data_IF_307407312942
#
_entry.id   IF_307407312942
#
_cell.length_a   1.000
_cell.length_b   1.000
_cell.length_c   1.000
_cell.angle_alpha   90.00
_cell.angle_beta   90.00
_cell.angle_gamma   90.00
#
_symmetry.space_group_name_H-M   'P 1'
#
loop_
_entity.id
_entity.type
_entity.pdbx_description
1 polymer ?
#
# COMPACT_ATOMS: atom_id res chain seq x y z
N UNK A 1 12.95 -13.87 2.25
CA UNK A 1 13.21 -12.64 2.90
C UNK A 1 13.19 -11.54 1.89
N UNK A 2 14.33 -11.52 1.37
CA UNK A 2 15.14 -10.53 0.91
C UNK A 2 14.59 -10.95 -0.79
N UNK A 3 13.88 -11.85 -1.35
CA UNK A 3 13.00 -12.33 -2.18
C UNK A 3 11.88 -11.13 -2.58
N UNK A 4 11.07 -11.06 -1.69
CA UNK A 4 9.95 -9.99 -1.59
C UNK A 4 10.33 -8.08 -1.81
N UNK A 5 11.55 -7.79 -1.16
CA UNK A 5 12.21 -6.81 -1.25
C UNK A 5 12.61 -6.60 -2.17
N UNK A 6 13.47 -7.40 -2.69
CA UNK A 6 13.79 -7.43 -4.13
C UNK A 6 13.26 -7.25 -5.39
N UNK A 7 11.61 -8.50 -4.99
CA UNK A 7 10.76 -8.16 -6.48
C UNK A 7 9.89 -7.10 -6.37
N UNK A 8 10.01 -6.22 -5.38
CA UNK A 8 8.79 -4.88 -4.86
C UNK A 8 9.78 -4.14 -5.60
N UNK A 9 11.16 -4.09 -4.93
CA UNK A 9 12.30 -2.96 -5.90
C UNK A 9 12.69 -3.42 -7.51
N UNK A 10 12.13 -4.27 -8.12
CA UNK A 10 11.71 -4.37 -9.48
C UNK A 10 10.59 -3.04 -10.09
N UNK A 11 9.22 -2.91 -9.81
CA UNK A 11 8.14 -2.42 -9.89
C UNK A 11 8.04 -1.22 -9.69
N UNK A 12 9.04 -0.56 -8.41
CA UNK A 12 8.67 0.52 -7.50
C UNK A 12 10.39 0.86 -6.93
N UNK A 13 11.25 2.47 -6.91
CA UNK A 13 11.98 2.23 -5.74
C UNK A 13 11.35 1.94 -4.17
N UNK A 14 11.71 1.31 -3.33
CA UNK A 14 11.82 1.46 -1.74
C UNK A 14 12.38 2.27 -1.40
N UNK A 15 11.64 3.63 -0.29
CA UNK A 15 12.57 4.57 -0.02
C UNK A 15 12.62 4.01 1.57
N UNK A 16 11.98 3.19 2.25
CA UNK A 16 12.25 2.61 3.41
C UNK A 16 11.53 1.45 3.69
N UNK A 17 12.48 0.30 3.98
CA UNK A 17 11.69 -0.75 4.42
C UNK A 17 11.83 -0.64 6.09
N UNK A 18 10.42 -0.61 6.79
CA UNK A 18 10.03 -0.45 8.20
C UNK A 18 10.00 -1.96 8.81
N UNK A 19 9.51 -2.62 8.28
CA UNK A 19 9.55 -4.10 8.86
C UNK A 19 9.68 -4.95 8.10
N UNK A 20 9.80 -6.40 7.76
CA UNK A 20 9.80 -7.39 7.18
C UNK A 20 8.89 -7.16 6.15
N UNK A 21 7.21 -6.55 6.58
CA UNK A 21 6.12 -6.79 5.80
C UNK A 21 5.81 -5.18 5.45
N UNK A 22 6.54 -4.54 6.08
CA UNK A 22 5.85 -3.09 5.46
C UNK A 22 7.08 -2.35 5.25
N UNK A 23 7.06 -2.11 4.38
CA UNK A 23 7.62 -0.75 3.39
C UNK A 23 7.08 0.51 3.04
N UNK A 24 7.89 0.90 2.24
CA UNK A 24 7.42 3.12 1.77
C UNK A 24 8.22 3.23 0.57
N UNK A 25 7.50 3.28 -0.59
CA UNK A 25 7.58 4.00 -1.62
C UNK A 25 7.37 5.49 -2.05
N UNK A 26 8.60 5.68 -2.97
CA UNK A 26 7.95 7.09 -3.64
C UNK A 26 7.57 6.80 -4.98
N UNK A 27 6.31 7.60 -5.14
CA UNK A 27 5.71 7.27 -6.38
C UNK A 27 6.15 8.69 -7.01
N UNK A 28 6.37 8.13 -8.36
CA UNK A 28 6.77 8.60 -9.80
C UNK A 28 5.73 9.72 -10.21
N UNK A 29 5.48 10.36 -11.46
CA UNK A 29 4.73 10.42 -11.88
C UNK A 29 3.68 9.46 -12.60
N UNK A 30 4.10 8.42 -13.53
CA UNK A 30 3.12 7.16 -13.43
C UNK A 30 2.38 7.05 -12.47
N UNK A 31 2.77 6.55 -11.58
CA UNK A 31 2.54 6.23 -10.01
C UNK A 31 1.34 6.94 -9.52
N UNK A 32 1.31 7.66 -9.77
CA UNK A 32 0.56 8.66 -8.86
C UNK A 32 -0.72 8.86 -10.55
N UNK A 33 -0.59 8.93 -11.07
CA UNK A 33 -1.78 9.33 -11.96
C UNK A 33 -2.38 7.83 -12.51
N UNK A 34 -2.03 6.94 -12.64
CA UNK A 34 -2.30 5.10 -12.08
C UNK A 34 -2.14 4.67 -10.86
N UNK A 35 -2.37 4.63 -9.57
CA UNK A 35 -1.93 4.25 -8.26
C UNK A 35 -2.96 3.12 -8.83
N UNK A 36 -4.01 2.85 -9.47
CA UNK A 36 -4.96 1.29 -9.77
C UNK A 36 -4.01 0.02 -10.35
N UNK A 37 -2.98 0.77 -11.58
CA UNK A 37 -2.27 -0.05 -12.51
C UNK A 37 -0.96 -0.54 -11.40
N UNK A 38 -0.66 1.04 -10.57
CA UNK A 38 0.16 0.35 -10.13
C UNK A 38 0.73 -0.77 -8.79
N UNK A 39 -0.65 -0.46 -8.02
CA UNK A 39 -1.11 -1.51 -7.33
C UNK A 39 -1.32 -3.36 -7.37
N UNK A 40 -2.28 -2.93 -8.65
CA UNK A 40 -2.16 -4.44 -9.75
C UNK A 40 -0.90 -4.88 -9.58
N UNK A 41 0.11 -4.02 -10.85
CA UNK A 41 1.49 -4.90 -11.27
C UNK A 41 1.90 -5.17 -9.84
N UNK A 42 2.09 -4.41 -8.59
CA UNK A 42 2.86 -4.95 -7.41
C UNK A 42 2.30 -6.27 -7.01
N UNK A 43 0.97 -6.49 -6.81
CA UNK A 43 0.33 -7.27 -6.54
C UNK A 43 0.52 -8.52 -6.91
N UNK A 44 0.60 -8.41 -8.75
CA UNK A 44 1.18 -9.75 -9.78
C UNK A 44 2.13 -9.93 -9.33
N UNK A 45 3.02 -9.10 -9.64
CA UNK A 45 4.69 -9.34 -9.33
C UNK A 45 4.87 -10.00 -7.85
N UNK A 46 4.28 -10.08 -6.89
CA UNK A 46 4.32 -10.81 -5.49
C UNK A 46 3.49 -11.89 -5.73
N UNK A 47 2.55 -12.18 -6.85
CA UNK A 47 1.90 -13.19 -6.88
C UNK A 47 2.62 -14.27 -7.58
N UNK A 48 3.54 -14.04 -8.72
CA UNK A 48 4.57 -14.48 -9.75
C UNK A 48 5.75 -15.06 -9.07
N UNK A 49 6.29 -14.01 -8.50
CA UNK A 49 7.81 -14.51 -7.78
C UNK A 49 7.65 -15.10 -6.03
N UNK A 50 7.09 -14.70 -5.04
CA UNK A 50 6.39 -15.17 -4.05
C UNK A 50 5.56 -16.52 -4.29
N UNK A 51 4.11 -16.43 -4.66
CA UNK A 51 3.52 -17.53 -4.67
C UNK A 51 1.80 -16.31 -4.90
N UNK A 52 1.33 -17.59 -5.17
CA UNK A 52 -0.80 -17.03 -5.08
C UNK A 52 -0.46 -16.59 -3.66
N UNK A 53 -0.26 -17.22 -2.67
CA UNK A 53 -0.47 -17.52 -1.65
C UNK A 53 -0.49 -16.38 -0.84
N UNK A 54 0.30 -15.36 -1.32
CA UNK A 54 1.05 -14.33 -0.26
C UNK A 54 0.16 -13.54 -0.86
N UNK A 55 -0.62 -12.19 -0.18
CA UNK A 55 -1.44 -11.28 -0.67
C UNK A 55 -0.38 -9.88 -0.04
N UNK A 56 -0.89 -8.53 -0.12
CA UNK A 56 -0.47 -7.39 0.27
C UNK A 56 -1.37 -6.51 0.53
N UNK A 57 -1.53 -5.45 1.38
CA UNK A 57 -2.19 -4.74 1.44
C UNK A 57 -1.53 -3.21 1.17
N UNK A 58 -2.35 -2.45 0.28
CA UNK A 58 -1.67 -1.24 -0.15
C UNK A 58 -2.38 0.06 0.18
N UNK A 59 -1.70 1.00 0.62
CA UNK A 59 -2.49 2.45 0.77
C UNK A 59 -1.38 3.43 -0.06
N UNK A 60 -2.44 4.33 -0.71
CA UNK A 60 -1.60 5.24 -1.42
C UNK A 60 -2.04 6.61 -0.39
N UNK A 61 -1.47 7.76 -0.40
CA UNK A 61 -1.93 8.80 0.07
C UNK A 61 -0.57 10.36 -0.46
N UNK A 62 -0.94 11.18 0.03
CA UNK A 62 -0.26 12.44 0.00
C UNK A 62 1.26 12.34 0.85
N UNK A 63 1.27 11.78 1.78
CA UNK A 63 2.43 11.64 2.82
C UNK A 63 2.78 9.98 3.01
N UNK A 64 3.62 10.07 3.72
CA UNK A 64 4.05 8.02 4.51
C UNK A 64 3.04 8.10 5.32
N UNK A 65 2.61 8.76 6.28
CA UNK A 65 1.81 8.70 7.68
C UNK A 65 0.33 8.31 7.08
N UNK A 66 0.25 9.08 6.09
CA UNK A 66 -1.46 8.89 5.47
C UNK A 66 -1.17 7.76 4.42
N UNK A 67 -0.70 7.39 3.89
CA UNK A 67 -0.55 6.33 2.82
C UNK A 67 -0.50 5.02 3.85
N UNK A 68 -0.09 4.97 5.43
CA UNK A 68 0.23 4.35 6.69
C UNK A 68 -1.19 4.00 6.74
N UNK A 69 -2.22 5.02 7.34
CA UNK A 69 -3.16 5.03 7.92
C UNK A 69 -4.62 4.51 6.83
N UNK A 70 -4.14 4.65 5.31
CA UNK A 70 -4.94 4.48 4.36
C UNK A 70 -4.66 2.79 4.27
N UNK A 71 -3.59 2.00 4.40
CA UNK A 71 -3.04 0.80 4.30
C UNK A 71 -4.27 0.30 4.94
N UNK A 72 -3.67 0.66 6.47
CA UNK A 72 -4.35 0.25 7.49
C UNK A 72 -6.07 -0.08 7.15
N UNK A 73 -6.62 1.28 7.21
CA UNK A 73 -8.24 1.40 6.57
C UNK A 73 -8.10 0.31 5.68
N UNK A 74 -7.80 -0.18 4.29
CA UNK A 74 -8.12 -0.97 3.90
C UNK A 74 -7.76 -2.60 3.90
N UNK A 75 -7.76 -2.71 5.26
CA UNK A 75 -7.99 -4.22 5.96
C UNK A 75 -9.19 -4.47 6.48
N UNK A 76 -9.93 -3.63 6.65
CA UNK A 76 -11.16 -3.46 7.00
C UNK A 76 -12.29 -3.46 5.97
N UNK A 77 -12.03 -3.28 4.65
CA UNK A 77 -12.75 -2.79 3.50
C UNK A 77 -13.50 -4.13 2.83
N UNK A 78 -13.98 -5.45 3.90
CA UNK A 78 -15.13 -6.25 2.97
C UNK A 78 -14.20 -7.98 2.21
N UNK A 79 -12.66 -7.05 2.11
CA UNK A 79 -12.18 -8.50 1.28
C UNK A 79 -10.99 -9.58 1.99
N UNK A 80 -10.28 -10.14 1.47
CA UNK A 80 -9.81 -11.17 1.87
C UNK A 80 -9.01 -10.91 3.10
N UNK A 81 -8.77 -11.07 3.95
CA UNK A 81 -7.70 -9.86 5.30
C UNK A 81 -6.19 -10.43 4.39
N UNK A 82 -5.72 -9.00 4.58
CA UNK A 82 -4.19 -8.90 3.70
C UNK A 82 -4.10 -8.46 2.37
N UNK A 83 -5.53 -8.72 1.76
CA UNK A 83 -4.90 -8.20 0.35
C UNK A 83 -6.16 -6.75 0.01
N UNK A 84 -5.67 -6.30 0.70
CA UNK A 84 -6.92 -4.77 0.75
C UNK A 84 -5.86 -3.78 -0.39
N UNK A 85 -6.81 -2.39 -0.88
CA UNK A 85 -6.28 -1.42 -1.43
C UNK A 85 -7.21 -0.20 -1.07
N UNK A 86 -6.39 0.91 -0.65
CA UNK A 86 -6.99 2.53 -0.37
C UNK A 86 -6.21 3.07 -1.33
N UNK A 87 -7.04 4.38 -1.30
CA UNK A 87 -6.21 5.05 -2.07
C UNK A 87 -6.94 6.73 -1.87
N UNK A 88 -6.25 7.49 -1.49
CA UNK A 88 -6.30 9.11 -0.32
C UNK A 88 -5.70 10.30 -1.15
N UNK A 89 -6.83 10.34 -2.64
CA UNK A 89 -6.30 11.65 -3.19
C UNK A 89 -6.46 12.74 -2.50
N UNK A 90 -5.82 14.05 -2.47
CA UNK A 90 -5.91 15.28 -1.59
C UNK A 90 -7.49 16.00 -1.69
N UNK A 91 -7.98 15.57 -2.73
CA UNK A 91 -9.89 15.77 -2.37
C UNK A 91 -10.53 15.06 -1.48
N UNK A 92 -9.98 13.78 -1.29
CA UNK A 92 -10.73 13.16 -0.45
C UNK A 92 -10.34 13.53 1.24
N UNK A 93 -9.38 14.49 1.39
CA UNK A 93 -8.92 14.75 2.57
C UNK A 93 -9.97 15.86 3.05
N UNK A 94 -9.98 16.36 4.03
CA UNK A 94 -9.73 15.53 5.33
C UNK A 94 -10.90 14.33 5.75
N UNK A 95 -12.23 14.32 4.69
CA UNK A 95 -13.24 13.30 4.78
C UNK A 95 -12.80 12.04 5.50
N UNK A 96 -11.76 11.83 4.64
CA UNK A 96 -11.70 9.90 4.99
C UNK A 96 -10.74 9.86 6.01
N UNK A 97 -10.29 10.94 6.18
CA UNK A 97 -9.39 10.97 7.14
C UNK A 97 -10.05 10.73 8.85
N UNK A 98 -11.40 11.28 8.55
CA UNK A 98 -12.13 11.95 10.06
C UNK A 98 -13.27 10.77 10.24
N UNK A 99 -13.44 9.33 9.05
CA UNK A 99 -14.09 8.96 9.07
C UNK A 99 -13.47 7.36 9.91
N UNK A 100 -11.40 7.26 10.27
CA UNK A 100 -11.17 6.65 10.71
C UNK A 100 -11.17 6.86 11.98
N UNK A 101 -11.29 5.00 12.93
CA UNK A 101 -11.82 5.18 14.20
C UNK A 101 -9.97 5.64 14.99
N UNK A 102 -9.91 5.76 16.39
CA UNK A 102 -8.54 5.99 16.96
C UNK A 102 -7.60 4.88 16.87
N UNK A 103 -8.40 3.61 17.25
CA UNK A 103 -7.39 2.35 17.28
C UNK A 103 -6.95 2.22 15.53
N UNK A 104 -7.32 2.59 14.39
CA UNK A 104 -6.78 2.66 13.56
C UNK A 104 -5.31 3.81 13.06
N UNK A 105 -5.51 4.41 13.73
CA UNK A 105 -4.31 5.26 13.71
C UNK A 105 -3.19 5.19 14.26
N UNK A 106 -1.75 4.65 13.44
CA UNK A 106 -0.65 4.23 13.89
C UNK A 106 0.19 5.29 14.59
N UNK A 107 0.47 4.70 15.83
CA UNK A 107 1.63 5.96 16.57
C UNK A 107 1.39 4.40 17.86
#
# INVERSE_FOLDING_TARGET
HNALLSDIETVIPIDTAKSIDELTCLLDEAGRSDPLALAAKIKATIAENVGPWITCTIGFAANRQLAKIACKAGKRDGGRYGDGLTIWRPEDLPAALLAITMEDIPG
#
